data_IF_218944144618
#
_entry.id   IF_218944144618
#
_cell.length_a   1.000
_cell.length_b   1.000
_cell.length_c   1.000
_cell.angle_alpha   90.00
_cell.angle_beta   90.00
_cell.angle_gamma   90.00
#
_symmetry.space_group_name_H-M   'P 1'
#
loop_
_entity.id
_entity.type
_entity.pdbx_description
1 polymer ?
#
# COMPACT_ATOMS: atom_id res chain seq x y z
N UNK A 1 7.12 -23.13 -6.53
CA UNK A 1 6.54 -23.45 -5.07
C UNK A 1 5.25 -22.16 -5.49
N UNK A 2 5.14 -21.35 -5.70
CA UNK A 2 4.23 -20.24 -5.85
C UNK A 2 3.14 -21.00 -7.14
N UNK A 3 3.24 -21.65 -7.53
CA UNK A 3 2.98 -21.79 -8.89
C UNK A 3 2.17 -23.21 -8.42
N UNK A 4 2.47 -23.74 -7.95
CA UNK A 4 2.80 -25.40 -7.58
C UNK A 4 1.23 -25.50 -6.31
N UNK A 5 1.54 -24.15 -5.47
CA UNK A 5 0.56 -24.10 -4.35
C UNK A 5 -0.41 -22.88 -4.89
N UNK A 6 -0.31 -22.41 -5.38
CA UNK A 6 -1.32 -21.50 -6.16
C UNK A 6 -1.49 -20.11 -4.45
N UNK A 7 -0.14 -19.73 -4.69
CA UNK A 7 -0.41 -18.51 -3.55
C UNK A 7 0.35 -17.66 -4.38
N UNK A 8 -0.32 -16.45 -3.61
CA UNK A 8 -0.33 -15.04 -3.50
C UNK A 8 1.60 -14.75 -3.55
N UNK A 9 2.45 -13.69 -4.02
CA UNK A 9 3.49 -13.15 -3.93
C UNK A 9 3.68 -12.04 -3.53
N UNK A 10 4.49 -11.78 -2.35
CA UNK A 10 4.37 -9.71 -2.56
C UNK A 10 6.23 -9.60 -3.24
N UNK A 11 6.30 -8.95 -3.97
CA UNK A 11 7.46 -8.39 -5.06
C UNK A 11 8.24 -7.00 -4.67
N UNK A 12 9.28 -7.53 -4.07
CA UNK A 12 9.85 -6.01 -3.79
C UNK A 12 10.22 -5.32 -4.77
N UNK A 13 10.45 -3.87 -4.92
CA UNK A 13 10.87 -3.20 -6.02
C UNK A 13 12.26 -2.70 -5.62
N UNK A 14 13.39 -3.92 -5.31
CA UNK A 14 14.60 -3.32 -5.25
C UNK A 14 15.57 -4.52 -6.03
N UNK A 15 16.68 -4.14 -6.36
CA UNK A 15 17.59 -5.06 -7.13
C UNK A 15 18.70 -5.01 -5.95
N UNK A 16 19.97 -5.91 -6.72
CA UNK A 16 21.45 -5.38 -5.96
C UNK A 16 21.59 -4.58 -5.76
N UNK A 17 21.35 -3.11 -6.19
CA UNK A 17 21.96 -2.02 -5.65
C UNK A 17 21.37 -1.50 -4.70
N UNK A 18 20.10 -2.10 -4.54
CA UNK A 18 19.62 -1.59 -3.19
C UNK A 18 18.03 -1.29 -3.34
N UNK A 19 17.50 0.09 -2.81
CA UNK A 19 16.05 0.26 -2.83
C UNK A 19 16.18 1.73 -3.88
N UNK A 20 15.82 2.06 -4.85
CA UNK A 20 16.32 3.04 -5.90
C UNK A 20 15.32 4.32 -5.33
N UNK A 21 16.03 5.42 -5.13
CA UNK A 21 15.98 6.97 -4.77
C UNK A 21 14.53 7.37 -6.01
N UNK A 22 14.19 7.31 -6.72
CA UNK A 22 13.65 7.83 -7.65
C UNK A 22 12.18 6.74 -8.45
N UNK A 23 11.03 7.00 -8.61
CA UNK A 23 9.91 6.39 -9.09
C UNK A 23 9.99 6.10 -10.17
N UNK A 24 10.89 5.87 -11.02
CA UNK A 24 11.43 5.85 -12.29
C UNK A 24 11.55 4.19 -12.33
N UNK A 25 12.83 4.62 -11.63
CA UNK A 25 13.35 3.06 -11.25
C UNK A 25 12.96 2.28 -10.68
N UNK A 26 12.01 2.24 -9.30
CA UNK A 26 11.06 1.46 -9.05
C UNK A 26 10.00 1.13 -10.32
N UNK A 27 9.25 1.52 -10.78
CA UNK A 27 8.67 0.97 -12.00
C UNK A 27 9.18 0.23 -12.91
N UNK A 28 10.23 0.60 -13.50
CA UNK A 28 11.23 -0.28 -14.02
C UNK A 28 11.16 -1.86 -13.67
N UNK A 29 11.74 -1.78 -12.26
CA UNK A 29 12.17 -2.59 -11.44
C UNK A 29 10.70 -4.20 -11.00
N UNK A 30 9.74 -2.87 -10.83
CA UNK A 30 8.13 -3.59 -10.71
C UNK A 30 7.87 -4.17 -12.49
N UNK A 31 7.85 -3.33 -13.70
CA UNK A 31 7.59 -4.09 -14.62
C UNK A 31 8.65 -5.21 -15.26
N UNK A 32 9.58 -5.52 -14.23
CA UNK A 32 10.43 -6.56 -14.70
C UNK A 32 10.07 -7.58 -13.81
N UNK A 33 9.69 -7.61 -12.74
CA UNK A 33 9.26 -8.53 -11.56
C UNK A 33 7.86 -9.22 -12.01
N UNK A 34 6.80 -8.24 -12.36
CA UNK A 34 5.42 -8.54 -12.89
C UNK A 34 5.97 -9.75 -14.38
N UNK A 35 6.62 -9.15 -15.36
CA UNK A 35 6.87 -9.95 -16.71
C UNK A 35 7.57 -11.36 -16.07
N UNK A 36 8.92 -11.57 -14.84
CA UNK A 36 9.43 -12.75 -14.59
C UNK A 36 8.59 -13.70 -14.09
N UNK A 37 7.18 -13.09 -13.25
CA UNK A 37 6.49 -13.65 -12.55
C UNK A 37 5.15 -14.30 -13.34
N UNK A 38 4.98 -13.53 -14.27
CA UNK A 38 3.89 -14.28 -15.18
C UNK A 38 4.65 -15.08 -16.51
N UNK A 39 5.89 -15.08 -16.78
CA UNK A 39 6.59 -15.86 -17.49
C UNK A 39 6.65 -16.87 -16.81
N UNK A 40 6.34 -17.33 -15.85
CA UNK A 40 6.52 -18.44 -14.88
C UNK A 40 5.20 -19.15 -14.49
N UNK A 41 3.81 -18.50 -14.67
CA UNK A 41 2.37 -18.56 -14.81
C UNK A 41 1.67 -17.96 -13.65
N UNK A 42 2.39 -17.09 -12.69
CA UNK A 42 1.43 -17.00 -11.90
C UNK A 42 0.43 -15.19 -11.91
N UNK A 43 -0.62 -15.20 -11.95
CA UNK A 43 -1.59 -14.53 -12.07
C UNK A 43 -1.61 -12.77 -11.89
N UNK A 44 -1.66 -12.20 -12.81
CA UNK A 44 -1.18 -10.70 -12.57
C UNK A 44 -2.12 -10.07 -11.18
N UNK A 45 -3.55 -10.89 -10.94
CA UNK A 45 -4.27 -10.59 -9.67
C UNK A 45 -3.23 -10.84 -8.33
N UNK A 46 -2.54 -11.94 -8.50
CA UNK A 46 -1.82 -12.92 -7.28
C UNK A 46 -0.64 -12.16 -7.08
N UNK A 47 -0.53 -11.36 -7.99
CA UNK A 47 1.41 -11.01 -7.43
C UNK A 47 0.79 -9.07 -6.79
N UNK A 48 1.47 -8.71 -5.88
CA UNK A 48 1.61 -7.79 -5.23
C UNK A 48 2.89 -7.07 -4.85
N UNK A 49 2.95 -6.12 -5.87
CA UNK A 49 4.13 -5.04 -5.65
C UNK A 49 4.30 -4.28 -4.12
N UNK A 50 5.52 -4.16 -4.02
CA UNK A 50 5.79 -3.08 -2.84
C UNK A 50 6.83 -2.43 -2.86
N UNK A 51 5.93 -0.97 -3.26
CA UNK A 51 7.05 -0.17 -3.68
C UNK A 51 8.45 0.52 -2.33
N UNK A 52 8.51 -0.22 -1.28
CA UNK A 52 9.59 -0.29 -0.28
C UNK A 52 9.48 1.46 0.40
N UNK A 53 8.32 1.37 1.21
CA UNK A 53 8.50 2.99 1.96
C UNK A 53 9.87 3.34 2.28
N UNK A 54 10.44 3.71 2.35
CA UNK A 54 11.77 4.88 2.60
C UNK A 54 11.83 5.93 3.89
N UNK A 55 11.82 6.27 5.22
CA UNK A 55 11.91 6.83 6.23
C UNK A 55 11.84 8.71 5.45
N UNK A 56 10.54 9.36 5.72
CA UNK A 56 10.81 10.73 5.42
C UNK A 56 11.43 11.63 5.84
N UNK A 57 12.18 11.12 7.12
CA UNK A 57 13.19 11.64 7.50
C UNK A 57 14.41 11.52 6.63
N UNK A 58 14.82 10.71 6.17
CA UNK A 58 15.88 10.68 5.25
C UNK A 58 16.10 11.31 3.83
N UNK A 59 15.08 12.08 3.39
CA UNK A 59 14.59 12.71 2.43
C UNK A 59 12.78 13.04 2.26
N UNK A 60 12.80 14.50 2.18
CA UNK A 60 11.67 14.72 1.81
C UNK A 60 10.40 14.83 1.16
N UNK A 61 11.16 13.65 0.12
CA UNK A 61 10.98 13.16 -1.50
C UNK A 61 10.32 11.96 -1.16
N UNK A 62 10.39 11.00 -0.16
CA UNK A 62 10.19 9.48 0.22
C UNK A 62 8.78 9.25 -0.43
N UNK A 63 7.82 10.23 0.39
CA UNK A 63 6.57 10.15 0.56
C UNK A 63 5.80 10.09 -0.98
N UNK A 64 6.47 11.26 -1.38
CA UNK A 64 6.16 11.42 -3.16
C UNK A 64 6.87 10.24 -3.85
N UNK A 65 8.18 9.77 -4.10
CA UNK A 65 8.42 8.43 -4.59
C UNK A 65 7.72 7.55 -4.23
N UNK A 66 6.97 6.98 -3.53
CA UNK A 66 5.89 6.34 -3.15
C UNK A 66 4.93 6.04 -3.79
N UNK A 67 3.79 7.30 -3.57
CA UNK A 67 2.86 7.41 -4.30
C UNK A 67 2.79 7.66 -5.38
N UNK A 68 3.91 8.14 -6.35
CA UNK A 68 4.47 7.93 -7.63
C UNK A 68 4.75 6.78 -8.03
N UNK A 69 5.33 6.05 -7.48
CA UNK A 69 5.56 4.71 -7.86
C UNK A 69 4.00 3.67 -7.92
N UNK A 70 3.43 3.98 -6.76
CA UNK A 70 1.72 3.06 -6.84
C UNK A 70 1.05 3.82 -8.07
N UNK A 71 0.94 4.97 -8.04
CA UNK A 71 0.24 5.42 -9.56
C UNK A 71 0.88 4.84 -10.94
N UNK A 72 1.94 4.80 -11.05
CA UNK A 72 2.53 4.60 -12.64
C UNK A 72 2.43 3.07 -12.45
N UNK A 73 2.56 2.31 -11.40
CA UNK A 73 2.38 0.78 -11.57
C UNK A 73 0.91 0.31 -11.49
N UNK A 74 -0.48 1.21 -11.34
CA UNK A 74 -1.41 1.02 -11.42
C UNK A 74 -1.87 1.57 -12.58
N UNK A 75 -1.27 2.55 -12.90
CA UNK A 75 -1.76 2.86 -14.45
C UNK A 75 -0.96 2.13 -15.76
N UNK A 76 0.07 1.47 -15.26
CA UNK A 76 0.43 0.65 -16.50
C UNK A 76 -0.15 -0.96 -16.49
N UNK A 77 -0.49 -1.19 -15.17
CA UNK A 77 -0.65 -3.15 -14.63
C UNK A 77 -1.74 -2.79 -14.06
N UNK A 78 -3.55 -2.66 -14.38
CA UNK A 78 -4.47 -2.31 -13.29
C UNK A 78 -5.18 -3.54 -12.17
N UNK A 79 -4.48 -4.30 -13.28
CA UNK A 79 -4.73 -5.85 -12.50
C UNK A 79 -3.81 -6.61 -11.45
N UNK A 80 -2.69 -5.49 -10.99
CA UNK A 80 -1.52 -6.03 -10.11
C UNK A 80 -2.17 -5.45 -8.60
N UNK A 81 -1.91 -5.83 -7.68
CA UNK A 81 -1.86 -5.18 -6.58
C UNK A 81 -1.19 -4.70 -5.74
N UNK A 82 -0.95 -3.53 -4.88
CA UNK A 82 -0.18 -2.72 -4.65
C UNK A 82 -0.41 -3.04 -3.13
N UNK A 83 1.44 -3.60 -2.18
CA UNK A 83 1.11 -3.80 -1.34
C UNK A 83 2.10 -3.00 -0.34
N UNK A 84 1.77 -2.51 1.06
CA UNK A 84 3.09 -2.05 1.54
C UNK A 84 3.31 -1.91 2.78
N UNK A 85 4.26 -1.80 3.87
CA UNK A 85 4.04 -1.82 5.32
C UNK A 85 4.45 -0.31 5.59
N UNK A 86 3.47 0.64 6.37
CA UNK A 86 3.68 2.03 6.31
C UNK A 86 4.04 2.48 7.50
N UNK A 87 4.70 1.86 8.26
CA UNK A 87 5.13 2.12 9.32
C UNK A 87 6.79 2.82 9.34
N UNK A 88 7.30 1.89 8.40
CA UNK A 88 8.70 2.61 7.24
C UNK A 88 8.78 4.11 7.79
N UNK A 89 7.56 4.75 6.95
CA UNK A 89 7.82 6.40 6.66
C UNK A 89 8.27 7.17 7.56
N UNK A 90 7.48 6.95 8.91
CA UNK A 90 7.61 7.94 10.35
C UNK A 90 9.10 7.29 11.09
N UNK A 91 9.87 6.34 10.54
CA UNK A 91 10.98 5.99 11.58
C UNK A 91 11.74 7.63 11.84
N UNK A 92 12.02 7.60 13.10
CA UNK A 92 12.93 8.80 13.48
C UNK A 92 12.35 9.65 14.24
N UNK A 93 10.70 9.41 13.23
CA UNK A 93 9.82 11.28 13.62
C UNK A 93 9.48 10.59 15.24
N UNK A 94 8.47 12.15 15.87
CA UNK A 94 7.89 11.92 16.95
C UNK A 94 6.19 11.91 16.75
N UNK A 95 5.69 11.05 17.47
CA UNK A 95 4.10 11.33 16.27
C UNK A 95 3.73 10.44 15.40
N UNK A 96 4.68 9.20 15.24
CA UNK A 96 5.12 8.23 13.88
C UNK A 96 3.25 8.09 14.24
N UNK A 97 2.56 7.58 14.74
CA UNK A 97 1.11 6.97 14.29
C UNK A 97 0.39 8.03 13.63
N UNK A 98 0.38 9.14 13.64
CA UNK A 98 -0.32 10.09 13.10
C UNK A 98 0.44 10.22 11.55
N UNK A 99 1.57 9.87 11.57
CA UNK A 99 2.04 10.31 9.97
C UNK A 99 1.81 9.10 9.63
N UNK A 100 1.66 7.66 10.17
CA UNK A 100 1.25 6.50 9.20
C UNK A 100 -0.07 6.50 9.19
N UNK A 101 -0.80 7.24 9.51
CA UNK A 101 -1.72 7.84 9.76
C UNK A 101 -2.56 8.41 8.03
N UNK A 102 -2.01 9.20 7.98
CA UNK A 102 -2.15 10.03 7.09
C UNK A 102 -1.01 9.59 5.95
N UNK A 103 -0.74 8.40 5.96
CA UNK A 103 0.01 8.14 4.73
C UNK A 103 -0.77 7.07 4.19
N UNK A 104 -1.53 6.19 5.22
CA UNK A 104 -2.60 5.07 4.63
C UNK A 104 -3.69 5.84 4.02
N UNK A 105 -3.63 7.14 4.14
CA UNK A 105 -5.21 7.77 3.25
C UNK A 105 -4.23 7.83 1.65
N UNK A 106 -3.10 8.91 1.89
CA UNK A 106 -2.16 9.44 0.68
C UNK A 106 -2.36 7.89 -0.46
N UNK A 107 -1.98 7.17 0.40
CA UNK A 107 -1.32 5.72 -1.03
C UNK A 107 -2.41 5.28 -1.46
N UNK A 108 -4.00 5.05 -0.30
CA UNK A 108 -4.80 4.48 -0.65
C UNK A 108 -5.71 5.18 -1.86
N UNK A 109 -5.37 6.83 -1.88
CA UNK A 109 -6.26 7.53 -2.77
C UNK A 109 -5.08 7.45 -4.09
N UNK A 110 -3.70 6.69 -3.81
CA UNK A 110 -2.84 6.37 -5.22
C UNK A 110 -3.29 5.05 -6.09
N UNK A 111 -4.08 4.55 -5.29
CA UNK A 111 -4.42 2.74 -5.77
C UNK A 111 -3.53 1.99 -5.35
N UNK A 112 -3.52 2.42 -3.92
CA UNK A 112 -2.71 0.98 -3.04
C UNK A 112 -3.95 0.10 -2.51
N UNK A 113 -3.40 -1.42 -2.35
CA UNK A 113 -4.87 -2.53 -2.91
C UNK A 113 -4.33 -3.09 -1.57
N UNK A 114 -3.86 -3.05 -0.41
CA UNK A 114 -3.43 -3.71 0.54
C UNK A 114 -2.55 -2.71 1.43
N UNK A 115 -2.50 -3.65 2.94
CA UNK A 115 -1.50 -3.30 3.66
C UNK A 115 -0.65 -3.53 4.56
N UNK A 116 0.13 -4.01 5.27
CA UNK A 116 0.92 -4.31 6.70
C UNK A 116 0.59 -3.65 7.62
N UNK A 117 -0.10 -3.36 8.21
CA UNK A 117 -0.49 -2.58 9.47
C UNK A 117 -1.03 -3.63 11.05
N UNK A 118 -0.75 -2.76 12.33
CA UNK A 118 -1.21 -3.25 13.29
C UNK A 118 -2.97 -3.16 13.02
N UNK A 119 -3.55 -4.25 12.98
CA UNK A 119 -5.44 -3.89 13.13
C UNK A 119 -6.09 -3.89 14.02
N UNK A 120 -5.32 -3.55 15.13
CA UNK A 120 -5.51 -3.23 17.18
C UNK A 120 -5.61 -1.71 17.04
N UNK A 121 -4.66 -1.00 16.17
CA UNK A 121 -4.85 0.05 16.15
C UNK A 121 -6.51 0.58 15.33
N UNK A 122 -7.65 0.88 16.90
CA UNK A 122 -8.45 1.56 15.95
C UNK A 122 -8.52 2.53 15.58
N UNK A 123 -7.91 3.59 15.64
CA UNK A 123 -7.76 4.99 14.80
C UNK A 123 -7.65 4.80 13.31
N UNK A 124 -6.28 4.04 13.43
CA UNK A 124 -6.21 3.23 11.72
C UNK A 124 -7.31 2.42 11.20
N UNK A 125 -8.02 1.66 11.69
CA UNK A 125 -9.22 1.19 10.88
C UNK A 125 -9.90 1.75 10.98
N UNK A 126 -10.75 2.79 11.64
CA UNK A 126 -11.59 3.52 11.31
C UNK A 126 -11.39 4.42 10.00
N UNK A 127 -9.72 4.52 10.50
CA UNK A 127 -9.09 5.65 9.05
C UNK A 127 -9.97 5.16 7.29
N UNK A 128 -9.41 3.77 7.60
CA UNK A 128 -9.37 2.53 6.14
C UNK A 128 -10.89 2.98 5.95
N UNK A 129 -11.68 2.27 7.13
CA UNK A 129 -12.82 2.12 6.57
C UNK A 129 -13.57 3.51 6.07
N UNK A 130 -13.13 4.55 6.53
CA UNK A 130 -13.83 6.00 5.69
C UNK A 130 -12.88 6.39 4.47
N UNK A 131 -11.54 5.75 4.68
CA UNK A 131 -11.17 5.95 2.80
C UNK A 131 -11.83 5.65 2.04
N UNK A 132 -12.43 4.00 2.27
CA UNK A 132 -12.81 3.10 1.43
C UNK A 132 -14.02 3.71 1.30
N UNK A 133 -15.11 4.17 1.92
CA UNK A 133 -16.22 5.22 2.06
C UNK A 133 -15.55 6.17 0.75
N UNK A 134 -15.12 7.17 0.71
CA UNK A 134 -14.61 8.48 -0.13
C UNK A 134 -13.60 7.92 -0.92
N UNK A 135 -13.27 6.62 -1.30
CA UNK A 135 -13.16 5.80 -2.24
C UNK A 135 -14.37 5.64 -3.28
N UNK A 136 -15.42 5.21 -2.88
CA UNK A 136 -16.25 4.80 -3.77
C UNK A 136 -16.73 3.51 -3.99
N UNK A 137 -15.76 2.74 -2.85
CA UNK A 137 -15.51 0.80 -2.65
C UNK A 137 -16.66 0.82 -1.18
N UNK A 138 -17.77 1.56 -1.07
CA UNK A 138 -18.55 1.07 -0.05
C UNK A 138 -19.95 1.64 -0.59
N UNK A 139 -20.35 0.48 -1.24
CA UNK A 139 -21.83 0.54 -1.69
C UNK A 139 -22.81 1.65 -1.08
N UNK A 140 -23.16 2.36 -1.03
CA UNK A 140 -24.44 3.03 0.30
C UNK A 140 -23.70 3.42 1.41
N UNK A 141 -22.68 3.71 1.32
CA UNK A 141 -21.64 3.75 2.78
C UNK A 141 -22.66 2.54 4.33
N UNK A 142 -22.72 1.47 3.27
CA UNK A 142 -23.22 0.51 4.34
C UNK A 142 -22.25 -0.29 5.21
N UNK A 143 -21.32 -0.23 4.84
CA UNK A 143 -20.12 -0.35 5.83
C UNK A 143 -19.81 0.43 6.56
N UNK A 144 -19.64 1.44 6.01
CA UNK A 144 -19.30 2.75 7.22
C UNK A 144 -20.66 3.00 8.26
N UNK A 145 -21.85 2.95 7.70
CA UNK A 145 -23.07 3.01 8.92
C UNK A 145 -22.81 2.03 10.30
N UNK A 146 -22.48 0.39 9.27
CA UNK A 146 -22.42 -0.52 10.08
C UNK A 146 -21.41 -0.28 11.37
N UNK A 147 -19.74 -0.11 10.87
CA UNK A 147 -18.74 0.26 11.80
C UNK A 147 -19.43 1.76 12.60
N UNK A 148 -19.80 2.66 12.15
CA UNK A 148 -20.43 3.28 13.38
C UNK A 148 -21.41 2.82 14.33
N UNK A 149 -22.64 2.10 14.39
CA UNK A 149 -23.33 1.08 14.84
C UNK A 149 -22.41 0.64 15.88
N UNK A 150 -21.66 -0.56 15.50
CA UNK A 150 -20.28 -0.90 15.93
C UNK A 150 -19.42 -0.36 16.98
N UNK A 151 -19.51 0.83 17.01
CA UNK A 151 -18.35 1.93 17.94
C UNK A 151 -17.02 1.57 17.25
N UNK A 152 -17.14 1.40 16.30
CA UNK A 152 -15.49 1.28 15.98
C UNK A 152 -15.04 2.48 15.13
N UNK A 153 -15.88 3.50 15.30
CA UNK A 153 -15.50 4.97 14.26
C UNK A 153 -15.14 5.82 15.40
N UNK A 154 -15.77 5.90 16.57
CA UNK A 154 -15.84 7.04 17.82
C UNK A 154 -14.81 6.41 18.90
N UNK A 155 -13.74 7.37 19.04
CA UNK A 155 -12.63 6.80 20.11
C UNK A 155 -13.01 7.94 21.42
N UNK A 156 -13.38 7.07 22.51
CA UNK A 156 -13.87 7.63 23.85
C UNK A 156 -12.37 8.31 24.56
N UNK A 157 -12.40 9.74 24.79
CA UNK A 157 -11.39 9.84 25.33
C UNK A 157 -10.79 9.14 27.02
#
# INVERSE_FOLDING_TARGET
AIVKYKCAVVALVMDERGIPDNSKTRVEIAKKLIKVLTDVGVPLKDIFIDPLVVPIGTSDKNGLITMETIRRVKGSHPEVKIVTGLSNISFGLPERKLINQVFMILTMGCGMDAAIIDPTDKRMMAIVKTAITLLGEDNFCSGYIQAYREGKLTFKK
#
